data_IF_126816610233
#
_entry.id   IF_126816610233
#
_cell.length_a   1.000
_cell.length_b   1.000
_cell.length_c   1.000
_cell.angle_alpha   90.00
_cell.angle_beta   90.00
_cell.angle_gamma   90.00
#
_symmetry.space_group_name_H-M   'P 1'
#
loop_
_entity.id
_entity.type
_entity.pdbx_description
1 polymer ?
#
# COMPACT_ATOMS: atom_id res chain seq x y z
N UNK A 1 -5.52 -14.58 -8.46
CA UNK A 1 -5.42 -13.30 -9.49
C UNK A 1 -5.03 -12.02 -8.08
N UNK A 2 -3.86 -11.39 -8.81
CA UNK A 2 -3.25 -10.45 -7.81
C UNK A 2 -3.82 -8.69 -7.85
N UNK A 3 -4.34 -8.24 -7.03
CA UNK A 3 -5.29 -7.28 -7.11
C UNK A 3 -3.88 -5.76 -6.39
N UNK A 4 -3.35 -5.01 -6.97
CA UNK A 4 -3.08 -3.94 -6.65
C UNK A 4 -4.13 -2.82 -5.79
N UNK A 5 -3.67 -2.76 -4.38
CA UNK A 5 -4.28 -1.74 -3.38
C UNK A 5 -3.51 -0.52 -2.94
N UNK A 6 -3.58 0.52 -2.95
CA UNK A 6 -3.24 1.85 -2.14
C UNK A 6 -4.14 2.46 -1.07
N UNK A 7 -5.37 1.77 -0.37
CA UNK A 7 -6.08 2.38 0.52
C UNK A 7 -6.63 1.33 0.44
N UNK A 8 -7.65 1.24 1.86
CA UNK A 8 -8.30 0.54 2.47
C UNK A 8 -9.70 0.03 1.98
N UNK A 9 -10.34 0.94 1.21
CA UNK A 9 -11.36 1.03 -0.01
C UNK A 9 -10.97 0.23 -1.37
N UNK A 10 -10.10 0.30 -1.96
CA UNK A 10 -9.18 -0.49 -3.11
C UNK A 10 -9.39 -1.79 -2.55
N UNK A 11 -8.45 -2.23 -1.01
CA UNK A 11 -8.84 -3.15 -0.73
C UNK A 11 -9.51 -4.32 0.05
N UNK A 12 -11.04 -3.58 0.10
CA UNK A 12 -12.27 -3.67 0.03
C UNK A 12 -12.43 -4.66 -0.91
N UNK A 13 -12.67 -3.57 -1.65
CA UNK A 13 -13.33 -3.54 -3.46
C UNK A 13 -12.24 -4.73 -3.74
N UNK A 14 -11.24 -4.87 -3.64
CA UNK A 14 -10.12 -6.09 -4.37
C UNK A 14 -10.96 -7.62 -3.66
N UNK A 15 -11.17 -7.63 -2.09
CA UNK A 15 -11.63 -8.80 -1.39
C UNK A 15 -12.81 -9.30 -2.14
N UNK A 16 -13.87 -8.09 -2.38
CA UNK A 16 -15.43 -8.32 -2.85
C UNK A 16 -15.39 -8.86 -4.55
N UNK A 17 -14.04 -8.59 -5.26
CA UNK A 17 -14.03 -9.31 -6.29
C UNK A 17 -12.78 -11.15 -6.90
N UNK A 18 -12.98 -11.39 -5.32
CA UNK A 18 -12.65 -12.76 -5.46
C UNK A 18 -10.77 -12.71 -5.36
N UNK A 19 -10.15 -11.78 -5.02
CA UNK A 19 -8.79 -11.93 -4.82
C UNK A 19 -8.20 -12.51 -3.94
N UNK A 20 -6.84 -13.44 -3.96
CA UNK A 20 -5.99 -14.06 -3.12
C UNK A 20 -5.08 -13.43 -2.43
N UNK A 21 -4.72 -12.17 -3.40
CA UNK A 21 -3.45 -11.96 -2.29
C UNK A 21 -3.61 -10.05 -2.66
N UNK A 22 -2.92 -9.66 -2.03
CA UNK A 22 -3.32 -7.69 -2.15
C UNK A 22 -1.85 -7.69 -2.29
N UNK A 23 -1.38 -6.79 -3.17
CA UNK A 23 -0.14 -5.96 -3.70
C UNK A 23 -0.21 -4.59 -4.06
N UNK A 24 0.84 -3.87 -2.63
CA UNK A 24 0.58 -2.59 -2.32
C UNK A 24 2.17 -2.01 -2.90
N UNK A 25 2.19 -0.58 -2.97
CA UNK A 25 3.77 -0.59 -3.47
C UNK A 25 3.69 1.19 -3.16
N UNK A 26 4.67 1.33 -2.08
CA UNK A 26 5.29 2.81 -1.79
C UNK A 26 4.62 4.39 -2.79
N UNK A 27 4.26 4.04 -4.08
CA UNK A 27 4.59 4.66 -4.98
C UNK A 27 2.68 5.03 -5.42
N UNK A 28 2.35 3.65 -5.36
CA UNK A 28 0.92 3.87 -5.23
C UNK A 28 0.46 4.88 -3.97
N UNK A 29 0.97 4.29 -3.04
CA UNK A 29 0.44 5.38 -1.52
C UNK A 29 0.69 6.54 -1.80
N UNK A 30 2.01 7.09 -2.20
CA UNK A 30 2.55 8.71 -2.22
C UNK A 30 1.61 8.62 -3.16
N UNK A 31 0.86 8.33 -4.67
CA UNK A 31 0.03 8.73 -5.11
C UNK A 31 -1.20 8.95 -4.82
N UNK A 32 -2.02 8.23 -3.83
CA UNK A 32 -3.04 7.91 -3.88
C UNK A 32 -3.25 9.49 -2.55
N UNK A 33 -2.16 9.65 -1.68
CA UNK A 33 -1.69 10.79 -1.21
C UNK A 33 -1.68 12.18 -0.98
N UNK A 34 -1.83 12.56 -2.88
CA UNK A 34 -1.35 13.69 -3.62
C UNK A 34 -0.02 13.86 -4.24
N UNK A 35 1.18 12.79 -3.81
CA UNK A 35 2.20 13.36 -4.03
C UNK A 35 2.79 13.26 -5.60
N UNK A 36 2.98 13.82 -5.95
CA UNK A 36 3.72 14.33 -7.12
C UNK A 36 4.55 12.58 -7.60
N UNK A 37 4.24 12.70 -8.98
CA UNK A 37 4.78 11.02 -9.53
C UNK A 37 6.89 11.70 -9.50
N UNK A 38 7.25 10.73 -8.73
CA UNK A 38 8.65 10.96 -8.19
C UNK A 38 8.77 11.03 -6.76
N UNK A 39 8.09 11.87 -6.19
CA UNK A 39 8.33 12.11 -4.89
C UNK A 39 7.41 11.36 -3.65
N UNK A 40 8.01 11.00 -2.81
CA UNK A 40 7.55 9.51 -1.73
C UNK A 40 7.10 10.97 -0.56
N UNK A 41 5.87 10.27 0.22
CA UNK A 41 4.95 10.21 1.24
C UNK A 41 6.24 10.15 2.51
N UNK A 42 6.36 10.84 3.35
CA UNK A 42 7.09 10.23 4.85
C UNK A 42 6.93 9.03 5.15
N UNK A 43 8.05 7.93 5.23
CA UNK A 43 8.01 7.24 5.45
C UNK A 43 7.36 6.74 6.43
N UNK A 44 6.94 7.62 7.95
CA UNK A 44 5.71 7.50 9.09
C UNK A 44 4.52 7.46 8.53
N UNK A 45 4.55 8.23 7.25
CA UNK A 45 2.94 8.10 6.66
C UNK A 45 2.46 6.87 6.08
N UNK A 46 3.68 6.32 5.19
CA UNK A 46 3.77 5.41 4.08
C UNK A 46 3.03 3.89 4.93
N UNK A 47 4.22 4.38 6.19
CA UNK A 47 3.78 2.52 7.02
C UNK A 47 2.28 2.70 8.00
N UNK A 48 2.00 4.21 8.25
CA UNK A 48 0.71 4.03 8.63
C UNK A 48 -0.53 3.61 7.66
N UNK A 49 -0.39 3.92 6.07
CA UNK A 49 -1.13 3.51 5.46
C UNK A 49 -1.15 2.03 4.94
N UNK A 50 -0.25 1.40 5.08
CA UNK A 50 0.51 -0.11 5.01
C UNK A 50 -0.53 -0.67 5.91
N UNK A 51 -0.07 -0.35 7.74
CA UNK A 51 -1.04 -0.41 8.88
C UNK A 51 -2.19 -0.85 8.75
N UNK A 52 -2.43 0.48 8.46
CA UNK A 52 -4.35 0.51 7.76
C UNK A 52 -4.75 -0.71 6.87
N UNK A 53 -4.05 -0.81 5.99
CA UNK A 53 -4.41 -1.66 4.97
C UNK A 53 -4.40 -2.74 5.26
N UNK A 54 -3.40 -3.40 6.20
CA UNK A 54 -3.15 -4.98 6.91
C UNK A 54 -4.15 -4.69 7.65
N UNK A 55 -4.65 -3.85 8.74
CA UNK A 55 -5.45 -4.10 9.62
C UNK A 55 -7.01 -4.51 9.08
N UNK A 56 -7.17 -4.30 7.76
CA UNK A 56 -8.21 -4.39 6.98
C UNK A 56 -8.26 -5.40 5.94
N UNK A 57 -8.19 -6.14 5.96
CA UNK A 57 -8.11 -7.69 5.44
C UNK A 57 -6.88 -8.63 5.86
N UNK A 58 -8.09 -9.96 5.65
CA UNK A 58 -7.60 -11.12 6.48
C UNK A 58 -6.23 -11.75 5.33
N UNK A 59 -6.46 -11.01 3.99
CA UNK A 59 -5.35 -11.69 2.56
C UNK A 59 -4.06 -11.33 2.97
N UNK A 60 -3.14 -12.10 2.49
CA UNK A 60 -1.96 -12.03 2.51
C UNK A 60 -1.49 -10.72 1.75
N UNK A 61 -0.71 -9.68 1.72
CA UNK A 61 -0.16 -8.60 2.04
C UNK A 61 1.21 -8.53 1.25
N UNK A 62 1.57 -8.34 -0.04
CA UNK A 62 2.89 -8.47 -0.19
C UNK A 62 2.98 -6.63 -0.39
N UNK A 63 4.31 -5.80 -0.02
CA UNK A 63 4.32 -4.61 0.28
C UNK A 63 5.71 -4.42 -0.75
N UNK A 64 5.58 -3.69 -2.04
CA UNK A 64 6.73 -3.30 -2.01
C UNK A 64 7.27 -1.84 -1.52
N UNK A 65 8.16 -1.72 -1.01
CA UNK A 65 8.87 -0.52 -0.41
C UNK A 65 10.36 -0.26 -1.42
N UNK A 66 10.22 1.08 -1.97
CA UNK A 66 11.25 1.50 -2.27
C UNK A 66 12.65 1.93 -1.21
N UNK A 67 14.30 1.51 -1.34
CA UNK A 67 15.24 0.74 -0.80
C UNK A 67 14.85 2.24 0.57
N UNK A 68 15.05 3.55 -0.19
CA UNK A 68 15.40 4.85 1.11
C UNK A 68 14.01 5.13 1.58
N UNK A 69 13.04 4.15 1.79
CA UNK A 69 12.20 4.34 3.16
C UNK A 69 12.52 2.74 4.02
N UNK A 70 13.36 2.36 3.87
CA UNK A 70 13.67 1.54 5.13
C UNK A 70 15.23 1.85 5.05
N UNK A 71 15.96 2.54 4.95
CA UNK A 71 17.37 2.62 5.65
C UNK A 71 16.73 3.97 6.53
N UNK A 72 17.61 3.82 7.79
CA UNK A 72 17.72 4.76 9.16
C UNK A 72 18.84 5.02 8.87
N UNK A 73 19.13 6.52 8.52
CA UNK A 73 20.00 7.12 8.57
C UNK A 73 19.98 8.63 9.81
#
# INVERSE_FOLDING_TARGET
MLANSWDVMSTRIAEQNGVIEIVTTSTGISWRLGYPDNQLANRKIIMKVLDLIISSTDLPVTANIKDGLLSDS
#
